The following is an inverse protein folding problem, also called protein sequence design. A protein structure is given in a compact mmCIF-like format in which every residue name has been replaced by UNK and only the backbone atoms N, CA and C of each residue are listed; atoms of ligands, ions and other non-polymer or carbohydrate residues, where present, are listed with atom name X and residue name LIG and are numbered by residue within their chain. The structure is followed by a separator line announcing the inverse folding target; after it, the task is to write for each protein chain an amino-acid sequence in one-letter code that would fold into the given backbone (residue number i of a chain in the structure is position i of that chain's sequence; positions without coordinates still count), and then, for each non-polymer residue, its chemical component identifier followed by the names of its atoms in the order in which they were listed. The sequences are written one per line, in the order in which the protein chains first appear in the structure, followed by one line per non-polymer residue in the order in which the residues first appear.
data_IF_885176129122
#
_entry.id   IF_885176129122
#
_cell.length_a   1.000
_cell.length_b   1.000
_cell.length_c   1.000
_cell.angle_alpha   90.00
_cell.angle_beta   90.00
_cell.angle_gamma   90.00
#
_symmetry.space_group_name_H-M   'P 1'
#
loop_
_entity.id
_entity.type
_entity.pdbx_description
1 polymer ?
#
# COMPACT_ATOMS: atom_id res chain seq x y z
N UNK A 1 2.19 7.81 25.89
CA UNK A 1 2.49 6.63 24.98
C UNK A 1 2.53 6.12 24.12
N UNK A 2 0.63 6.01 23.95
CA UNK A 2 0.02 5.49 22.92
C UNK A 2 0.00 6.43 21.56
N UNK A 3 0.05 7.41 22.08
CA UNK A 3 0.09 8.65 20.31
C UNK A 3 1.67 8.08 19.62
N UNK A 4 2.76 8.28 20.81
CA UNK A 4 3.73 7.81 20.15
C UNK A 4 3.87 6.79 19.13
N UNK A 5 3.69 5.69 19.48
CA UNK A 5 3.67 4.54 19.02
C UNK A 5 2.87 4.98 17.14
N UNK A 6 1.74 5.07 17.32
CA UNK A 6 0.99 5.38 16.38
C UNK A 6 1.91 6.81 15.42
N UNK A 7 2.53 7.93 15.49
CA UNK A 7 3.30 8.66 15.11
C UNK A 7 5.14 8.45 14.46
N UNK A 8 4.79 7.57 14.99
CA UNK A 8 6.18 6.30 14.53
C UNK A 8 5.55 5.65 13.06
N UNK A 9 5.10 4.48 13.66
CA UNK A 9 4.36 3.67 12.60
C UNK A 9 3.47 5.09 11.01
N UNK A 10 3.25 5.60 11.65
CA UNK A 10 2.66 6.71 10.64
C UNK A 10 4.09 7.27 9.61
N UNK A 11 5.03 7.75 10.11
CA UNK A 11 6.09 8.16 9.87
C UNK A 11 6.68 7.03 8.88
N UNK A 12 7.19 5.93 9.55
CA UNK A 12 7.85 4.81 8.69
C UNK A 12 6.95 4.41 7.67
N UNK A 13 5.26 4.25 7.76
CA UNK A 13 4.52 4.21 6.60
C UNK A 13 4.50 5.23 5.28
N UNK A 14 5.14 6.43 5.93
CA UNK A 14 5.61 7.98 4.62
C UNK A 14 6.28 7.71 4.08
N UNK A 15 7.85 7.21 4.79
CA UNK A 15 8.76 6.48 4.16
C UNK A 15 8.75 5.52 3.17
N UNK A 16 8.35 4.37 3.78
CA UNK A 16 8.17 3.76 2.94
C UNK A 16 7.41 3.68 1.60
N UNK A 17 6.56 4.33 1.71
CA UNK A 17 5.67 5.36 0.83
C UNK A 17 6.42 5.60 -0.69
N UNK A 18 7.18 6.63 0.23
CA UNK A 18 8.13 7.55 -0.72
C UNK A 18 9.59 6.53 -1.42
N UNK A 19 9.84 5.57 -0.40
CA UNK A 19 10.79 4.11 -1.36
C UNK A 19 9.94 3.39 -2.54
N UNK A 20 8.44 3.25 -2.49
CA UNK A 20 7.91 2.74 -3.64
C UNK A 20 7.57 3.72 -4.97
N UNK A 21 7.05 5.14 -4.68
CA UNK A 21 7.60 6.00 -5.38
C UNK A 21 9.10 6.37 -6.42
N UNK A 22 10.05 6.12 -5.34
CA UNK A 22 11.09 6.03 -6.02
C UNK A 22 11.39 4.53 -6.80
N UNK A 23 11.63 3.91 -6.33
CA UNK A 23 11.83 2.45 -7.13
C UNK A 23 10.73 2.44 -8.26
N UNK A 24 9.49 2.86 -8.26
CA UNK A 24 8.71 3.11 -9.29
C UNK A 24 8.70 3.74 -10.66
N UNK A 25 9.55 5.21 -9.82
CA UNK A 25 10.28 5.73 -10.87
C UNK A 25 11.55 5.57 -11.54
N UNK A 26 12.29 5.10 -11.01
CA UNK A 26 13.44 4.07 -11.63
C UNK A 26 13.51 3.38 -12.85
N UNK A 27 12.10 2.30 -12.19
CA UNK A 27 12.08 1.60 -13.34
C UNK A 27 11.75 2.01 -14.29
N UNK A 28 10.37 2.78 -14.36
CA UNK A 28 10.14 3.69 -15.47
C UNK A 28 11.11 4.43 -16.25
N UNK A 29 12.15 4.50 -15.83
CA UNK A 29 13.45 5.27 -16.46
C UNK A 29 13.49 4.26 -17.20
N UNK A 30 14.56 2.83 -16.23
CA UNK A 30 14.47 1.97 -17.16
C UNK A 30 14.01 1.57 -18.45
N UNK A 31 12.65 1.18 -18.18
CA UNK A 31 11.90 0.83 -19.61
C UNK A 31 11.95 1.86 -20.85
N UNK A 32 11.87 2.99 -20.57
CA UNK A 32 12.07 4.27 -21.19
C UNK A 32 13.55 4.03 -22.04
N UNK A 33 14.35 3.41 -21.71
CA UNK A 33 15.67 3.13 -22.47
C UNK A 33 15.64 2.13 -23.78
N UNK A 34 15.99 2.68 -25.05
CA UNK A 34 16.01 1.29 -26.02
C UNK A 34 16.56 0.40 -25.62
N UNK A 35 17.72 0.34 -25.35
CA UNK A 35 18.60 -0.94 -25.36
C UNK A 35 18.98 -1.24 -23.84
N UNK A 36 17.68 -1.21 -22.81
CA UNK A 36 17.78 -1.80 -21.87
C UNK A 36 17.90 -3.56 -21.84
N UNK A 37 18.88 -3.78 -20.58
CA UNK A 37 18.98 -5.06 -20.45
C UNK A 37 17.80 -5.81 -19.37
N UNK A 38 16.88 -6.75 -20.24
CA UNK A 38 15.76 -7.81 -19.78
C UNK A 38 15.65 -7.54 -18.33
N UNK A 39 17.41 -8.83 -18.05
CA UNK A 39 17.41 -9.11 -16.60
C UNK A 39 17.39 -8.35 -15.67
N UNK A 40 18.12 -6.23 -15.78
CA UNK A 40 18.47 -5.69 -15.38
C UNK A 40 16.90 -5.04 -15.09
N UNK A 41 15.53 -5.12 -15.95
CA UNK A 41 14.60 -4.60 -15.84
C UNK A 41 13.98 -5.65 -14.55
N UNK A 42 14.17 -6.39 -14.57
CA UNK A 42 13.28 -7.48 -13.67
C UNK A 42 13.49 -7.40 -12.26
N UNK A 43 15.36 -7.10 -12.42
CA UNK A 43 16.17 -6.70 -11.14
C UNK A 43 15.04 -5.83 -10.46
N UNK A 44 14.86 -4.38 -11.71
CA UNK A 44 14.33 -2.85 -10.97
C UNK A 44 12.94 -3.71 -10.58
N UNK A 45 12.42 -4.42 -11.21
CA UNK A 45 10.64 -4.70 -10.73
C UNK A 45 10.87 -5.34 -9.60
N UNK A 46 11.81 -6.58 -9.17
CA UNK A 46 11.74 -6.98 -8.06
C UNK A 46 11.75 -6.27 -6.73
N UNK A 47 12.79 -5.34 -7.19
CA UNK A 47 13.12 -4.10 -5.98
C UNK A 47 12.02 -3.46 -5.72
N UNK A 48 11.45 -3.15 -6.41
CA UNK A 48 9.78 -2.32 -6.39
C UNK A 48 8.79 -2.86 -5.74
N UNK A 49 8.72 -4.60 -5.99
CA UNK A 49 7.86 -5.40 -5.60
C UNK A 49 8.43 -5.83 -3.84
N UNK A 50 9.45 -5.80 -3.71
CA UNK A 50 10.12 -5.63 -2.17
C UNK A 50 9.53 -4.34 -1.52
N UNK A 51 9.95 -3.39 -2.29
CA UNK A 51 9.34 -2.04 -1.73
C UNK A 51 7.87 -2.02 -1.37
N UNK A 52 6.61 -2.62 -1.96
CA UNK A 52 6.08 -2.90 -1.81
C UNK A 52 5.59 -3.84 -0.26
N UNK A 53 6.15 -4.70 -0.47
CA UNK A 53 5.96 -5.70 0.43
C UNK A 53 6.19 -5.21 2.05
N UNK A 54 7.66 -4.32 1.90
CA UNK A 54 7.94 -3.92 2.97
C UNK A 54 7.16 -2.91 3.49
N UNK A 55 6.08 -2.21 2.72
CA UNK A 55 4.83 -1.02 2.94
C UNK A 55 3.35 -2.33 3.46
N UNK A 56 3.54 -3.78 2.85
CA UNK A 56 2.21 -4.28 3.20
C UNK A 56 2.54 -4.89 4.98
N UNK A 57 3.60 -5.21 4.99
CA UNK A 57 4.52 -5.64 6.66
C UNK A 57 4.30 -4.52 7.38
N UNK A 58 4.61 -3.26 7.25
CA UNK A 58 4.30 -2.00 7.89
C UNK A 58 2.69 -1.82 8.71
N UNK A 59 1.89 -2.24 7.30
CA UNK A 59 0.56 -1.94 7.70
C UNK A 59 0.13 -3.32 8.88
N UNK A 60 0.71 -4.03 8.44
CA UNK A 60 0.36 -5.58 8.98
C UNK A 60 0.51 -5.55 10.15
N UNK A 61 1.78 -5.06 10.77
CA UNK A 61 2.47 -4.40 12.21
C UNK A 61 1.53 -3.25 12.69
N UNK A 62 1.12 -2.45 12.27
CA UNK A 62 0.22 -1.79 12.78
C UNK A 62 -0.94 -1.75 13.20
N UNK A 63 -1.50 -2.93 12.72
CA UNK A 63 -2.73 -3.83 12.65
C UNK A 63 -2.71 -4.80 14.25
N UNK A 64 -1.40 -5.21 14.37
CA UNK A 64 -1.05 -6.25 15.29
C UNK A 64 -1.03 -4.94 16.54
N UNK A 65 -0.51 -4.01 16.64
CA UNK A 65 -0.31 -3.51 17.34
C UNK A 65 -1.58 -2.73 18.26
N UNK A 66 -2.50 -2.06 17.22
CA UNK A 66 -3.95 -1.77 17.46
C UNK A 66 -5.03 -3.35 18.64
N UNK A 67 -4.70 -4.23 17.32
CA UNK A 67 -5.52 -5.62 18.16
C UNK A 67 -4.60 -6.10 19.54
N UNK A 68 -3.65 -5.85 19.66
CA UNK A 68 -2.88 -6.39 21.30
C UNK A 68 -3.58 -5.17 22.04
N UNK A 69 -3.59 -3.64 21.62
CA UNK A 69 -4.01 -2.86 22.85
C UNK A 69 -5.63 -2.47 23.38
N UNK A 70 -6.34 -2.92 21.69
CA UNK A 70 -7.45 -3.20 22.04
C UNK A 70 -8.16 -4.66 22.51
N UNK A 71 -7.22 -5.90 22.72
CA UNK A 71 -7.96 -6.96 23.12
C UNK A 71 -8.70 -7.57 21.59
N UNK A 72 -8.65 -8.66 21.41
CA UNK A 72 -8.83 -9.66 20.05
C UNK A 72 -10.74 -9.53 19.55
N UNK A 73 -11.58 -9.38 20.48
CA UNK A 73 -12.62 -9.14 20.68
C UNK A 73 -13.18 -7.54 20.18
N UNK A 74 -12.53 -6.67 21.23
CA UNK A 74 -13.01 -5.07 20.53
C UNK A 74 -12.22 -5.18 19.30
N UNK A 75 -10.77 -5.86 19.08
CA UNK A 75 -10.49 -5.74 17.61
C UNK A 75 -11.56 -6.42 16.43
N UNK A 76 -12.41 -7.46 16.34
CA UNK A 76 -13.26 -7.97 15.69
C UNK A 76 -14.60 -7.29 15.50
N UNK A 77 -15.08 -6.40 16.33
CA UNK A 77 -16.51 -5.37 16.35
C UNK A 77 -15.25 -3.93 16.02
N UNK A 78 -14.37 -3.82 15.96
CA UNK A 78 -13.84 -2.40 15.11
C UNK A 78 -13.39 -2.68 14.06
N UNK A 79 -13.19 -4.11 13.05
CA UNK A 79 -13.19 -4.61 11.94
C UNK A 79 -14.77 -4.65 11.24
N UNK A 80 -15.93 -5.06 12.07
CA UNK A 80 -17.31 -5.36 11.79
C UNK A 80 -17.61 -3.41 11.15
N UNK A 81 -17.01 -2.93 12.13
CA UNK A 81 -18.06 -1.10 11.84
C UNK A 81 -16.96 -0.76 10.67
N UNK A 82 -15.42 -0.93 10.32
CA UNK A 82 -15.09 -0.66 9.05
C UNK A 82 -15.17 -1.28 7.98
N UNK A 83 -15.97 -3.05 7.94
CA UNK A 83 -16.80 -3.07 6.67
C UNK A 83 -17.75 -2.87 6.85
N UNK A 84 -19.03 -2.30 7.37
CA UNK A 84 -19.94 -1.38 6.92
C UNK A 84 -19.61 -0.47 6.54
N UNK A 85 -18.81 0.62 7.02
CA UNK A 85 -18.45 1.94 6.24
C UNK A 85 -18.25 1.54 4.81
N UNK A 86 -17.11 0.89 4.43
CA UNK A 86 -17.07 0.76 2.67
C UNK A 86 -17.99 -0.15 2.03
N UNK A 87 -19.07 -0.76 2.32
CA UNK A 87 -20.00 -1.24 1.91
C UNK A 87 -20.96 -0.11 1.17
N UNK A 88 -21.42 0.82 2.44
CA UNK A 88 -21.77 2.53 2.12
C UNK A 88 -21.52 3.40 0.73
N UNK A 89 -20.42 3.06 1.13
CA UNK A 89 -19.60 3.80 -0.35
C UNK A 89 -19.63 3.27 -1.40
N UNK A 90 -19.41 1.68 -1.56
CA UNK A 90 -19.33 1.21 -2.82
C UNK A 90 -21.07 1.20 -3.88
N UNK A 91 -21.77 2.13 -2.85
CA UNK A 91 -23.55 2.36 -3.46
C UNK A 91 -23.41 3.70 -4.37
N UNK A 92 -22.89 4.56 -3.30
CA UNK A 92 -22.80 6.60 -3.66
C UNK A 92 -21.89 6.51 -5.36
N UNK A 93 -21.06 5.47 -5.76
CA UNK A 93 -20.76 5.56 -7.13
C UNK A 93 -20.66 3.91 -8.02
N UNK A 94 -21.58 3.47 -8.47
CA UNK A 94 -21.01 2.84 -9.75
C UNK A 94 -20.05 2.45 -10.05
N UNK A 95 -19.24 1.84 -10.04
CA UNK A 95 -17.81 2.08 -11.04
C UNK A 95 -18.02 1.81 -12.53
N UNK A 96 -18.49 2.72 -12.96
CA UNK A 96 -18.33 2.59 -14.68
C UNK A 96 -17.15 2.41 -14.51
N UNK A 97 -16.73 1.38 -15.57
CA UNK A 97 -15.52 0.45 -16.27
C UNK A 97 -15.31 1.01 -17.39
N UNK A 98 -15.43 2.11 -17.97
CA UNK A 98 -15.46 3.53 -19.13
C UNK A 98 -13.86 4.01 -19.12
N UNK A 99 -13.23 4.22 -18.04
CA UNK A 99 -11.93 4.93 -17.90
C UNK A 99 -10.60 4.03 -18.90
N UNK A 100 -10.61 3.21 -19.14
CA UNK A 100 -9.37 1.90 -19.55
C UNK A 100 -9.14 1.92 -21.22
N UNK A 101 -10.35 1.98 -22.05
CA UNK A 101 -10.31 1.83 -23.39
C UNK A 101 -9.91 2.77 -24.03
N UNK A 102 -8.96 3.91 -23.93
CA UNK A 102 -8.88 4.84 -24.74
C UNK A 102 -7.83 5.66 -24.70
N UNK A 103 -6.95 4.71 -24.47
CA UNK A 103 -4.90 4.77 -24.66
C UNK A 103 -4.28 3.93 -26.02
N UNK A 104 -4.72 4.16 -27.15
CA UNK A 104 -3.92 3.91 -28.71
C UNK A 104 -3.13 4.93 -28.61
#
# INVERSE_FOLDING_TARGET
MKFAKYAVNRRKMIDLKYEIEKQRFELDLLLGTEDADKQQILERFDNLEQARNKLSKARFEMLMDVRETIGAERFQELKAVHRQRGRKDSRKYPKDRSYYRDRD
#
